data_IF_950077312168
#
_entry.id   IF_950077312168
#
_cell.length_a   1.000
_cell.length_b   1.000
_cell.length_c   1.000
_cell.angle_alpha   90.00
_cell.angle_beta   90.00
_cell.angle_gamma   90.00
#
_symmetry.space_group_name_H-M   'P 1'
#
loop_
_entity.id
_entity.type
_entity.pdbx_description
1 polymer ?
#
# COMPACT_ATOMS: atom_id res chain seq x y z
N UNK A 1 -5.37 -55.03 -19.20
CA UNK A 1 -4.83 -54.05 -19.54
C UNK A 1 -4.39 -52.83 -18.57
N UNK A 2 -3.41 -52.67 -18.29
CA UNK A 2 -2.64 -52.33 -17.12
C UNK A 2 -2.26 -50.65 -17.34
N UNK A 3 -1.99 -49.66 -16.85
CA UNK A 3 -1.59 -48.46 -16.86
C UNK A 3 -0.66 -47.80 -15.76
N UNK A 4 0.99 -47.74 -16.10
CA UNK A 4 1.61 -47.32 -15.22
C UNK A 4 2.21 -45.89 -15.12
N UNK A 5 2.23 -45.18 -14.51
CA UNK A 5 2.41 -44.53 -14.69
C UNK A 5 4.00 -43.92 -13.45
N UNK A 6 4.82 -42.74 -14.09
CA UNK A 6 5.93 -42.71 -12.99
C UNK A 6 6.14 -40.84 -13.00
N UNK A 7 6.12 -39.97 -12.06
CA UNK A 7 6.38 -38.58 -11.95
C UNK A 7 7.97 -38.44 -11.43
N UNK A 8 8.37 -37.70 -12.35
CA UNK A 8 10.26 -37.64 -11.42
C UNK A 8 10.15 -35.74 -11.68
N UNK A 9 11.06 -35.13 -10.99
CA UNK A 9 11.91 -34.10 -10.95
C UNK A 9 12.20 -33.94 -11.57
N UNK A 10 12.02 -32.65 -12.96
CA UNK A 10 13.00 -32.50 -14.34
C UNK A 10 13.30 -30.96 -13.64
N UNK A 11 14.35 -30.47 -13.67
CA UNK A 11 14.86 -28.93 -13.09
C UNK A 11 13.82 -28.18 -12.34
N UNK A 12 13.29 -27.25 -12.68
CA UNK A 12 12.11 -26.57 -12.19
C UNK A 12 10.70 -27.35 -12.78
N UNK A 13 10.95 -27.92 -13.18
CA UNK A 13 9.38 -28.77 -13.47
C UNK A 13 9.58 -30.12 -13.35
N UNK A 14 8.30 -31.00 -13.84
CA UNK A 14 8.41 -32.97 -13.60
C UNK A 14 8.50 -33.24 -14.88
N UNK A 15 8.75 -34.11 -14.88
CA UNK A 15 8.69 -35.30 -16.07
C UNK A 15 7.37 -36.02 -15.83
N UNK A 16 6.30 -36.31 -16.72
CA UNK A 16 5.72 -37.97 -16.61
C UNK A 16 6.00 -38.24 -17.84
N UNK A 17 6.81 -40.36 -17.43
CA UNK A 17 6.27 -41.44 -17.89
C UNK A 17 5.08 -42.11 -18.01
N UNK A 18 4.68 -42.62 -18.86
CA UNK A 18 3.50 -43.60 -18.99
C UNK A 18 4.21 -44.56 -19.73
N UNK A 19 3.30 -45.96 -19.00
CA UNK A 19 3.86 -46.94 -19.75
C UNK A 19 2.26 -47.76 -19.76
N UNK A 20 1.75 -48.66 -20.82
CA UNK A 20 0.40 -49.22 -21.10
C UNK A 20 1.10 -50.78 -21.42
N UNK A 21 0.48 -51.48 -20.89
CA UNK A 21 0.32 -52.94 -21.21
C UNK A 21 -0.61 -53.39 -21.42
N UNK A 22 -0.93 -54.10 -23.11
CA UNK A 22 -2.05 -54.97 -23.29
C UNK A 22 -2.06 -56.13 -23.09
N UNK A 23 -1.53 -56.77 -22.21
CA UNK A 23 -1.54 -58.41 -21.92
C UNK A 23 -0.94 -59.19 -22.62
N UNK A 24 0.11 -58.77 -23.54
CA UNK A 24 0.94 -59.65 -24.61
C UNK A 24 2.12 -58.53 -24.58
N UNK A 25 2.41 -57.27 -24.13
CA UNK A 25 3.77 -56.54 -23.93
C UNK A 25 3.35 -55.36 -24.13
N UNK A 26 4.15 -54.37 -23.50
CA UNK A 26 4.16 -53.08 -23.80
C UNK A 26 3.31 -52.06 -25.15
N UNK A 27 2.32 -51.63 -25.28
CA UNK A 27 2.08 -50.67 -25.89
C UNK A 27 3.78 -50.03 -26.60
N UNK A 28 3.48 -50.23 -27.89
CA UNK A 28 4.85 -49.53 -28.48
C UNK A 28 4.73 -49.14 -30.44
N UNK A 29 5.48 -48.43 -31.51
CA UNK A 29 5.00 -47.94 -32.14
C UNK A 29 4.91 -49.02 -33.27
N UNK A 30 6.03 -50.45 -32.87
CA UNK A 30 6.13 -51.67 -33.43
C UNK A 30 5.15 -52.47 -33.96
N UNK A 31 5.09 -53.13 -32.44
CA UNK A 31 3.72 -54.13 -32.59
C UNK A 31 2.30 -53.84 -31.76
N UNK A 32 1.92 -53.11 -31.54
CA UNK A 32 1.03 -52.17 -31.49
C UNK A 32 0.26 -50.63 -32.09
N UNK A 33 1.02 -50.50 -33.33
CA UNK A 33 0.42 -49.13 -33.63
C UNK A 33 -0.44 -48.35 -33.68
N UNK A 34 -1.89 -49.25 -33.90
CA UNK A 34 -3.13 -48.50 -33.35
C UNK A 34 -3.02 -47.96 -31.81
N UNK A 35 -2.79 -48.72 -31.04
CA UNK A 35 -2.82 -48.61 -29.67
C UNK A 35 -1.52 -47.40 -29.20
N UNK A 36 -0.63 -47.53 -29.99
CA UNK A 36 0.60 -46.31 -29.69
C UNK A 36 -0.07 -45.11 -30.22
N UNK A 37 -0.60 -44.60 -31.46
CA UNK A 37 -1.17 -43.65 -31.80
C UNK A 37 -2.33 -43.27 -30.82
N UNK A 38 -3.13 -44.28 -30.50
CA UNK A 38 -4.55 -43.67 -29.22
C UNK A 38 -3.70 -43.10 -27.69
N UNK A 39 -2.74 -43.58 -27.79
CA UNK A 39 -1.85 -43.41 -26.54
C UNK A 39 -0.89 -41.84 -26.56
N UNK A 40 -0.80 -41.71 -27.99
CA UNK A 40 0.16 -40.57 -28.48
C UNK A 40 -0.95 -39.01 -27.91
N UNK A 41 -2.01 -39.52 -28.77
CA UNK A 41 -2.91 -38.96 -29.02
C UNK A 41 -4.02 -38.02 -27.58
N UNK A 42 -4.14 -39.22 -26.57
CA UNK A 42 -4.25 -38.74 -25.42
C UNK A 42 -3.33 -38.01 -24.38
N UNK A 43 -1.99 -38.26 -24.33
CA UNK A 43 -0.80 -37.34 -24.11
C UNK A 43 -0.73 -35.61 -24.51
N UNK A 44 -0.99 -35.79 -25.70
CA UNK A 44 -1.43 -34.47 -26.68
C UNK A 44 -2.35 -33.51 -25.77
N UNK A 45 -3.63 -34.13 -25.92
CA UNK A 45 -4.79 -34.29 -24.64
C UNK A 45 -4.48 -33.41 -23.88
N UNK A 46 -4.11 -34.29 -23.16
CA UNK A 46 -3.93 -34.24 -21.30
C UNK A 46 -2.48 -32.60 -21.54
N UNK A 47 -1.38 -33.03 -22.20
CA UNK A 47 -0.65 -31.72 -22.22
C UNK A 47 -1.27 -30.41 -22.86
N UNK A 48 -2.50 -30.09 -23.89
CA UNK A 48 -3.10 -28.72 -24.29
C UNK A 48 -4.16 -28.57 -22.52
N UNK A 49 -4.62 -29.59 -21.69
CA UNK A 49 -5.10 -29.22 -20.59
C UNK A 49 -4.21 -28.82 -19.67
N UNK A 50 -3.08 -29.32 -19.19
CA UNK A 50 -2.60 -29.14 -18.50
C UNK A 50 -1.65 -27.66 -18.89
N UNK A 51 -1.35 -27.18 -19.89
CA UNK A 51 -1.24 -25.65 -20.65
C UNK A 51 -2.22 -24.76 -20.35
N UNK A 52 -3.16 -25.27 -20.50
CA UNK A 52 -4.88 -24.26 -20.02
C UNK A 52 -4.91 -24.14 -18.61
N UNK A 53 -4.78 -25.30 -17.73
CA UNK A 53 -4.82 -24.65 -16.63
C UNK A 53 -3.32 -24.01 -15.42
N UNK A 54 -2.46 -24.16 -15.94
CA UNK A 54 -1.19 -23.32 -15.93
C UNK A 54 -1.39 -22.17 -15.87
N UNK A 55 -1.90 -21.72 -17.25
CA UNK A 55 -2.63 -20.53 -17.93
C UNK A 55 -3.40 -19.88 -17.20
N UNK A 56 -4.44 -20.45 -16.30
CA UNK A 56 -5.74 -19.98 -15.16
C UNK A 56 -4.78 -19.59 -14.16
N UNK A 57 -3.88 -20.63 -13.78
CA UNK A 57 -3.17 -20.22 -12.48
C UNK A 57 -2.28 -19.14 -12.01
N UNK A 58 -1.51 -18.94 -13.84
CA UNK A 58 -1.24 -17.60 -13.86
C UNK A 58 -1.91 -15.96 -13.71
N UNK A 59 -2.70 -16.69 -14.51
CA UNK A 59 -3.82 -15.49 -14.69
C UNK A 59 -4.88 -14.96 -13.85
N UNK A 60 -4.92 -15.88 -12.69
CA UNK A 60 -5.56 -15.39 -11.68
C UNK A 60 -4.67 -14.89 -10.31
N UNK A 61 -3.53 -15.39 -11.12
CA UNK A 61 -2.00 -14.86 -9.72
C UNK A 61 -1.80 -12.93 -10.21
N UNK A 62 -1.62 -13.06 -11.43
CA UNK A 62 -1.32 -11.82 -11.97
C UNK A 62 -3.05 -10.89 -11.95
N UNK A 63 -4.58 -11.36 -11.94
CA UNK A 63 -5.86 -10.81 -11.20
C UNK A 63 -5.13 -10.59 -9.85
N UNK A 64 -5.08 -10.94 -9.43
CA UNK A 64 -4.96 -10.90 -7.46
C UNK A 64 -4.20 -9.92 -7.54
N UNK A 65 -2.94 -9.86 -7.66
CA UNK A 65 -1.63 -8.60 -7.98
C UNK A 65 -2.38 -7.38 -8.40
N UNK A 66 -2.87 -7.37 -9.71
CA UNK A 66 -3.65 -6.46 -10.06
C UNK A 66 -4.82 -5.26 -9.06
N UNK A 67 -5.23 -6.33 -8.22
CA UNK A 67 -6.35 -6.41 -7.05
C UNK A 67 -6.12 -5.47 -6.14
N UNK A 68 -4.72 -5.91 -6.10
CA UNK A 68 -3.47 -5.68 -4.66
C UNK A 68 -3.36 -3.91 -4.64
N UNK A 69 -2.77 -3.75 -5.89
CA UNK A 69 -2.14 -2.43 -6.41
C UNK A 69 -3.33 -1.47 -6.85
N UNK A 70 -5.00 -1.85 -7.17
CA UNK A 70 -5.66 -1.37 -7.40
C UNK A 70 -5.76 -0.39 -5.88
N UNK A 71 -6.09 -1.59 -4.69
CA UNK A 71 -6.39 -1.29 -3.34
C UNK A 71 -5.24 0.10 -2.88
N UNK A 72 -4.02 -0.25 -3.20
CA UNK A 72 -2.67 0.44 -2.50
C UNK A 72 -2.90 1.91 -3.35
N UNK A 73 -3.31 2.19 -5.02
CA UNK A 73 -3.60 3.15 -5.25
C UNK A 73 -4.97 3.95 -4.69
N UNK A 74 -6.09 3.25 -4.82
CA UNK A 74 -7.13 3.91 -3.67
C UNK A 74 -6.70 4.24 -2.15
N UNK A 75 -5.87 4.02 -1.73
CA UNK A 75 -5.13 4.09 -0.43
C UNK A 75 -4.53 5.56 -0.54
N UNK A 76 -3.35 5.44 -1.69
CA UNK A 76 -2.49 6.73 -1.46
C UNK A 76 -2.68 7.80 -1.63
N UNK A 77 -4.02 7.55 -2.87
CA UNK A 77 -5.62 8.82 -3.10
C UNK A 77 -5.95 9.21 -2.03
N UNK A 78 -6.38 8.75 -1.08
CA UNK A 78 -6.85 8.74 0.14
C UNK A 78 -6.22 10.08 0.62
N UNK A 79 -5.10 9.18 1.01
CA UNK A 79 -3.70 10.01 1.70
C UNK A 79 -3.48 10.95 1.50
N UNK A 80 -3.25 11.57 0.64
CA UNK A 80 -3.00 12.51 -0.41
C UNK A 80 -4.56 13.54 -0.17
N UNK A 81 -5.66 12.80 -0.24
CA UNK A 81 -6.89 14.29 0.26
C UNK A 81 -6.83 14.51 1.32
N UNK A 82 -6.04 13.29 2.69
CA UNK A 82 -6.52 13.82 4.01
C UNK A 82 -5.40 14.75 4.50
N UNK A 83 -4.05 14.65 3.69
CA UNK A 83 -2.89 15.65 3.72
C UNK A 83 -3.13 17.30 3.27
N UNK A 84 -3.56 16.93 2.10
CA UNK A 84 -4.13 18.31 1.63
C UNK A 84 -5.31 19.25 2.47
N UNK A 85 -6.54 18.46 2.68
CA UNK A 85 -7.44 19.00 4.26
C UNK A 85 -6.37 19.34 5.31
N UNK A 86 -5.23 18.73 5.88
CA UNK A 86 -4.63 18.84 6.48
C UNK A 86 -4.12 20.01 6.21
N UNK A 87 -2.81 20.48 5.67
CA UNK A 87 -2.49 21.47 5.34
C UNK A 87 -3.05 22.60 4.66
N UNK A 88 -4.52 22.52 4.34
CA UNK A 88 -4.84 23.79 4.56
C UNK A 88 -5.65 24.23 5.79
N UNK A 89 -6.27 23.48 6.56
CA UNK A 89 -6.36 23.51 8.15
C UNK A 89 -5.09 24.42 8.95
N UNK A 90 -3.65 24.10 8.56
CA UNK A 90 -2.50 24.31 9.12
C UNK A 90 -2.46 25.74 8.56
N UNK A 91 -2.61 25.79 7.42
CA UNK A 91 -2.17 27.50 7.12
C UNK A 91 -3.35 28.30 7.12
N UNK A 92 -4.71 27.55 7.69
CA UNK A 92 -5.57 29.03 8.66
C UNK A 92 -5.06 29.24 10.15
N UNK A 93 -4.69 28.35 10.56
CA UNK A 93 -4.11 28.32 11.89
C UNK A 93 -3.00 29.14 11.56
N UNK A 94 -2.09 29.03 11.29
CA UNK A 94 -0.90 29.92 11.19
C UNK A 94 -1.72 31.37 10.89
N UNK A 95 -2.75 31.64 10.05
CA UNK A 95 -2.36 33.07 9.26
C UNK A 95 -3.36 33.42 10.59
N UNK A 96 -3.97 32.50 11.15
CA UNK A 96 -5.13 33.11 12.70
C UNK A 96 -3.98 33.25 13.80
N UNK A 97 -3.02 32.63 14.11
CA UNK A 97 -2.35 33.02 14.82
C UNK A 97 -1.34 34.18 14.52
N UNK A 98 -0.44 34.81 13.23
CA UNK A 98 -0.32 36.04 12.73
C UNK A 98 -1.00 37.08 13.31
N UNK A 99 -2.06 36.84 13.21
CA UNK A 99 -3.12 38.08 13.17
C UNK A 99 -3.04 38.19 14.95
N UNK A 100 -2.98 37.21 15.77
CA UNK A 100 -3.46 37.13 17.26
C UNK A 100 -1.83 37.66 17.64
N UNK A 101 -0.69 37.72 17.33
CA UNK A 101 0.41 38.03 17.52
C UNK A 101 0.99 39.54 16.70
N UNK A 102 0.14 39.76 15.83
CA UNK A 102 -0.25 41.51 15.67
C UNK A 102 -0.85 42.12 16.43
N UNK A 103 -2.41 41.99 17.14
CA UNK A 103 -2.86 42.17 18.39
C UNK A 103 -1.94 42.26 19.61
N UNK A 104 -1.39 41.29 19.64
CA UNK A 104 -1.26 41.50 21.33
C UNK A 104 0.73 42.19 21.08
N UNK A 105 1.19 42.32 20.02
CA UNK A 105 2.40 43.45 19.59
C UNK A 105 1.51 44.13 20.07
N UNK A 106 0.23 44.96 19.26
CA UNK A 106 0.17 46.16 19.78
C UNK A 106 -0.21 46.49 21.33
N UNK A 107 -1.16 45.22 21.69
CA UNK A 107 -1.84 45.47 23.45
C UNK A 107 -0.27 45.77 24.29
N UNK A 108 0.69 45.12 24.05
CA UNK A 108 2.29 45.48 24.57
C UNK A 108 2.58 46.57 24.78
N UNK A 109 2.39 47.33 23.65
CA UNK A 109 2.96 48.47 23.23
C UNK A 109 1.95 49.64 23.92
N UNK A 110 0.59 49.51 23.98
CA UNK A 110 -0.47 50.42 24.84
C UNK A 110 -0.12 49.88 26.03
N UNK A 111 0.21 48.81 26.96
CA UNK A 111 0.21 48.89 28.33
C UNK A 111 1.18 48.93 28.72
N UNK A 112 2.56 48.95 27.96
CA UNK A 112 3.73 50.44 28.17
C UNK A 112 3.54 51.28 28.48
N UNK A 113 3.02 52.00 27.24
CA UNK A 113 2.51 53.71 27.82
C UNK A 113 1.83 53.47 28.82
N UNK A 114 0.47 52.79 28.97
CA UNK A 114 0.01 53.23 30.51
C UNK A 114 0.59 52.96 32.02
N UNK A 115 2.14 51.96 31.72
CA UNK A 115 2.81 51.65 32.69
C UNK A 115 3.47 53.13 32.99
N UNK A 116 4.25 53.65 31.76
CA UNK A 116 5.08 55.07 32.32
C UNK A 116 4.19 55.81 32.89
N UNK A 117 3.14 56.20 32.26
CA UNK A 117 1.80 57.06 33.17
C UNK A 117 1.90 56.87 34.67
N UNK A 118 1.33 55.61 34.51
CA UNK A 118 0.96 55.31 36.09
C UNK A 118 2.51 55.44 36.82
N UNK A 119 4.02 54.80 36.22
CA UNK A 119 4.70 55.56 37.07
C UNK A 119 5.41 56.72 37.28
N UNK A 120 4.90 57.70 36.42
CA UNK A 120 4.64 59.02 36.91
C UNK A 120 4.21 59.38 38.30
N UNK A 121 2.29 59.22 37.78
CA UNK A 121 1.47 59.47 38.97
C UNK A 121 1.80 59.10 40.23
N UNK A 122 2.58 57.26 40.67
CA UNK A 122 3.07 56.93 41.89
C UNK A 122 4.35 57.97 42.08
N UNK A 123 5.24 58.55 41.75
CA UNK A 123 6.05 59.52 41.85
C UNK A 123 5.58 60.36 42.36
N UNK A 124 4.65 61.03 41.53
CA UNK A 124 3.53 62.62 42.02
C UNK A 124 3.40 62.17 43.52
N UNK A 125 2.67 61.29 43.76
CA UNK A 125 1.94 60.70 45.09
C UNK A 125 2.98 60.73 46.14
N UNK A 126 4.26 59.80 45.90
CA UNK A 126 5.41 59.76 46.65
C UNK A 126 5.43 61.23 46.84
N UNK A 127 6.10 62.20 46.36
CA UNK A 127 6.31 63.63 46.53
C UNK A 127 5.09 64.21 47.47
N UNK A 128 3.72 64.25 47.31
CA UNK A 128 2.82 64.35 48.09
C UNK A 128 2.63 64.02 49.62
N UNK A 129 3.22 62.43 49.68
CA UNK A 129 3.36 61.91 51.01
C UNK A 129 4.73 62.30 51.74
N UNK A 130 5.81 62.52 51.33
CA UNK A 130 6.84 63.20 52.01
C UNK A 130 6.82 64.54 52.12
N UNK A 131 6.10 65.14 51.23
CA UNK A 131 5.77 66.68 51.79
C UNK A 131 4.99 66.77 53.19
N UNK A 132 3.60 65.87 53.32
CA UNK A 132 3.01 65.47 54.40
C UNK A 132 3.39 65.16 55.64
N UNK A 133 4.24 64.66 55.77
CA UNK A 133 5.06 63.76 56.97
C UNK A 133 6.20 64.72 57.79
N UNK A 134 6.60 65.87 56.62
CA UNK A 134 7.78 66.82 57.09
C UNK A 134 7.03 67.52 57.48
#
# INVERSE_FOLDING_TARGET
VDLYSFIEKAGDGSQLKLWMDLGGGFVDSENFPDAYEGLRAMLQGFEKELNIENIKVELKHEENRLKELERDLVKLDKLRERYLKEIESWKEKITKNEELIQVNDQDQIDIKVTIEKQKETVKEVEIKLAKAES
#
